data_IF_292193545254
#
_entry.id   IF_292193545254
#
_cell.length_a   1.000
_cell.length_b   1.000
_cell.length_c   1.000
_cell.angle_alpha   90.00
_cell.angle_beta   90.00
_cell.angle_gamma   90.00
#
_symmetry.space_group_name_H-M   'P 1'
#
loop_
_entity.id
_entity.type
_entity.pdbx_description
1 polymer ?
#
# COMPACT_ATOMS: atom_id res chain seq x y z
N UNK A 1 16.21 -18.79 6.66
CA UNK A 1 15.86 -17.18 5.70
C UNK A 1 16.05 -17.93 4.78
N UNK A 2 15.51 -18.57 3.46
CA UNK A 2 16.09 -18.55 1.83
C UNK A 2 15.16 -17.01 1.34
N UNK A 3 16.77 -16.71 0.73
CA UNK A 3 16.75 -15.43 -0.04
C UNK A 3 16.52 -15.98 -1.42
N UNK A 4 15.90 -15.48 -2.57
CA UNK A 4 15.51 -15.62 -3.97
C UNK A 4 15.49 -14.32 -4.88
N UNK A 5 16.38 -14.47 -5.90
CA UNK A 5 16.73 -13.36 -6.77
C UNK A 5 15.53 -14.05 -8.10
N UNK A 6 14.96 -12.33 -8.61
CA UNK A 6 13.97 -12.55 -10.10
C UNK A 6 14.82 -11.95 -10.67
N UNK A 7 15.65 -12.13 -12.02
CA UNK A 7 16.22 -11.64 -13.09
C UNK A 7 14.84 -10.52 -13.87
N UNK A 8 15.12 -9.00 -14.00
CA UNK A 8 14.46 -8.14 -14.51
C UNK A 8 14.43 -8.28 -16.27
N UNK A 9 13.91 -7.76 -16.67
CA UNK A 9 14.32 -7.50 -18.38
C UNK A 9 15.20 -6.09 -18.46
N UNK A 10 16.31 -6.24 -18.52
CA UNK A 10 17.61 -5.63 -18.95
C UNK A 10 17.27 -4.48 -20.03
N UNK A 11 16.60 -3.35 -19.88
CA UNK A 11 16.63 -2.09 -20.62
C UNK A 11 17.84 -1.97 -21.38
N UNK A 12 18.90 -2.20 -20.85
CA UNK A 12 20.31 -1.36 -21.49
C UNK A 12 20.92 -2.82 -21.24
N UNK A 13 22.08 -3.05 -22.57
CA UNK A 13 23.32 -3.95 -22.83
C UNK A 13 24.03 -3.77 -21.14
N UNK A 14 24.52 -4.68 -21.01
CA UNK A 14 25.09 -4.68 -19.51
C UNK A 14 24.67 -4.55 -18.66
N UNK A 15 24.01 -4.15 -18.24
CA UNK A 15 23.43 -4.04 -16.60
C UNK A 15 21.90 -4.90 -16.49
N UNK A 16 22.08 -5.54 -15.43
CA UNK A 16 20.27 -6.20 -15.34
C UNK A 16 20.48 -5.76 -13.40
N UNK A 17 19.05 -5.68 -13.60
CA UNK A 17 18.22 -6.20 -11.68
C UNK A 17 17.29 -6.79 -11.65
N UNK A 18 17.68 -7.38 -10.66
CA UNK A 18 17.00 -8.29 -9.59
C UNK A 18 15.86 -7.83 -8.95
N UNK A 19 14.87 -8.45 -8.72
CA UNK A 19 13.76 -8.34 -7.62
C UNK A 19 14.09 -9.38 -6.68
N UNK A 20 14.58 -9.00 -5.56
CA UNK A 20 15.20 -9.80 -4.11
C UNK A 20 14.55 -9.91 -3.01
N UNK A 21 13.42 -11.32 -2.80
CA UNK A 21 12.74 -11.72 -2.05
C UNK A 21 13.48 -12.66 -0.93
N UNK A 22 12.69 -12.57 0.73
CA UNK A 22 12.93 -13.19 1.53
C UNK A 22 12.40 -14.03 2.16
N UNK A 23 12.04 -15.27 2.21
CA UNK A 23 11.01 -16.32 2.89
C UNK A 23 11.75 -16.63 4.19
N UNK A 24 10.65 -16.77 5.10
CA UNK A 24 10.55 -17.09 6.09
C UNK A 24 9.77 -18.32 6.77
N UNK A 25 9.93 -19.22 7.77
CA UNK A 25 8.99 -20.08 8.24
C UNK A 25 8.47 -21.26 7.55
N UNK A 26 7.34 -22.51 7.35
CA UNK A 26 7.03 -22.80 6.54
C UNK A 26 6.36 -22.89 5.99
N UNK A 27 6.73 -23.61 4.40
CA UNK A 27 5.94 -22.87 2.97
C UNK A 27 4.69 -23.82 2.91
N UNK A 28 4.61 -24.71 3.37
CA UNK A 28 3.36 -25.73 4.33
C UNK A 28 2.51 -25.44 4.93
N UNK A 29 2.73 -24.39 5.77
CA UNK A 29 1.83 -23.52 7.10
C UNK A 29 0.45 -23.39 6.58
N UNK A 30 -0.13 -23.90 5.20
CA UNK A 30 -1.38 -23.61 4.61
C UNK A 30 -1.90 -21.58 5.06
N UNK A 31 -0.81 -20.72 5.11
CA UNK A 31 -0.63 -19.88 5.25
C UNK A 31 0.42 -18.58 4.75
N UNK A 32 0.05 -18.00 4.22
CA UNK A 32 0.88 -17.00 3.15
C UNK A 32 0.89 -15.76 3.27
N UNK A 33 2.18 -14.81 3.77
CA UNK A 33 1.77 -13.31 3.94
C UNK A 33 2.91 -12.26 3.10
N UNK A 34 2.54 -12.01 2.67
CA UNK A 34 3.45 -10.91 1.55
C UNK A 34 3.88 -10.10 1.94
N UNK A 35 4.98 -9.22 2.19
CA UNK A 35 4.89 -7.86 2.79
C UNK A 35 6.10 -7.38 1.89
N UNK A 36 6.18 -6.15 1.31
CA UNK A 36 6.97 -5.37 0.25
C UNK A 36 6.98 -3.98 0.91
N UNK A 37 7.77 -3.06 0.08
CA UNK A 37 8.31 -2.17 0.92
C UNK A 37 8.48 -1.38 -0.26
N UNK A 38 8.51 0.37 -0.69
CA UNK A 38 8.94 1.00 -1.35
C UNK A 38 8.29 0.42 -3.10
N UNK A 39 7.22 0.58 -3.34
CA UNK A 39 7.17 0.56 -4.50
C UNK A 39 6.71 1.39 -5.56
N UNK A 40 6.72 2.78 -5.04
CA UNK A 40 7.33 4.00 -4.92
C UNK A 40 8.80 3.78 -4.63
N UNK A 41 9.70 4.17 -5.44
CA UNK A 41 11.35 3.87 -4.63
C UNK A 41 11.82 4.94 -3.67
N UNK A 42 10.95 6.06 -3.92
CA UNK A 42 11.53 7.33 -3.39
C UNK A 42 10.66 7.36 -1.51
N UNK A 43 10.36 6.42 -1.67
CA UNK A 43 8.85 5.83 0.08
C UNK A 43 10.53 5.00 0.90
N UNK A 44 11.62 6.08 1.15
CA UNK A 44 12.66 5.21 2.09
C UNK A 44 12.32 5.04 3.65
N UNK A 45 10.82 5.46 4.51
CA UNK A 45 10.84 5.23 5.79
C UNK A 45 10.49 3.69 5.29
N UNK A 46 9.56 2.94 4.42
CA UNK A 46 9.15 1.91 4.79
C UNK A 46 10.26 0.80 4.19
N UNK A 47 11.39 1.43 3.61
CA UNK A 47 12.49 0.29 3.67
C UNK A 47 13.20 0.71 4.40
N UNK A 48 13.15 1.59 5.31
CA UNK A 48 13.89 1.54 6.99
C UNK A 48 13.26 -0.09 7.67
N UNK A 49 12.00 0.11 7.74
CA UNK A 49 11.16 -0.89 8.96
C UNK A 49 11.20 -2.32 7.79
N UNK A 50 11.11 -2.67 7.23
CA UNK A 50 11.31 -3.88 5.75
C UNK A 50 13.00 -4.10 6.67
N UNK A 51 14.16 -3.29 6.78
CA UNK A 51 15.25 -3.85 7.20
C UNK A 51 15.41 -4.20 8.67
N UNK A 52 14.35 -3.35 9.37
CA UNK A 52 14.46 -4.02 11.09
C UNK A 52 13.48 -5.01 10.61
N UNK A 53 12.48 -5.05 10.18
CA UNK A 53 11.58 -6.36 10.33
C UNK A 53 12.34 -7.59 9.99
N UNK A 54 12.65 -7.50 8.97
CA UNK A 54 14.16 -8.65 8.65
C UNK A 54 14.64 -9.24 9.61
N UNK A 55 15.43 -8.52 10.16
CA UNK A 55 16.23 -8.69 11.40
C UNK A 55 15.18 -9.33 12.09
N UNK A 56 13.80 -8.92 12.90
CA UNK A 56 13.17 -9.83 14.13
C UNK A 56 12.88 -11.20 13.23
N UNK A 57 12.19 -10.82 12.29
CA UNK A 57 11.98 -12.50 11.40
C UNK A 57 12.89 -13.37 11.14
N UNK A 58 14.29 -12.76 11.54
CA UNK A 58 15.39 -13.94 11.74
C UNK A 58 15.68 -14.24 12.68
N UNK A 59 15.30 -13.25 13.81
CA UNK A 59 15.56 -13.63 15.10
C UNK A 59 14.60 -14.83 15.54
N UNK A 60 12.52 -14.88 15.09
CA UNK A 60 11.41 -15.36 15.22
C UNK A 60 11.62 -16.57 14.48
N UNK A 61 12.23 -16.79 13.65
CA UNK A 61 12.77 -18.13 12.48
C UNK A 61 13.79 -19.19 13.49
N UNK A 62 14.92 -18.15 13.83
CA UNK A 62 15.89 -19.00 14.84
C UNK A 62 15.36 -19.55 16.04
N UNK A 63 14.60 -19.24 16.65
CA UNK A 63 13.47 -19.07 17.57
C UNK A 63 12.48 -20.60 17.43
N UNK A 64 12.03 -20.50 16.13
CA UNK A 64 11.23 -21.69 15.45
C UNK A 64 9.97 -21.07 15.73
N UNK A 65 9.65 -19.80 15.82
CA UNK A 65 8.35 -19.29 16.72
C UNK A 65 7.67 -18.82 14.80
N UNK A 66 7.72 -18.95 14.21
CA UNK A 66 7.05 -18.71 12.38
C UNK A 66 5.74 -20.08 12.43
N UNK A 67 4.61 -19.56 12.45
CA UNK A 67 3.72 -20.37 11.66
C UNK A 67 2.87 -20.53 10.62
N UNK A 68 4.02 -19.12 9.88
CA UNK A 68 3.17 -19.05 8.44
C UNK A 68 4.31 -19.05 7.66
N UNK A 69 3.82 -19.10 6.35
CA UNK A 69 5.45 -18.61 5.35
C UNK A 69 5.02 -17.13 5.15
N UNK A 70 6.30 -16.35 5.56
CA UNK A 70 6.53 -15.01 5.10
C UNK A 70 7.26 -14.60 4.71
N UNK A 71 7.10 -13.66 3.21
CA UNK A 71 7.59 -13.51 1.84
C UNK A 71 8.20 -11.57 1.70
N UNK A 72 9.54 -11.63 2.64
CA UNK A 72 9.55 -9.80 2.72
C UNK A 72 10.27 -9.70 1.36
N UNK A 73 9.89 -8.59 0.71
CA UNK A 73 10.45 -7.69 -0.29
C UNK A 73 11.23 -6.21 -0.02
N UNK A 74 11.98 -6.16 0.84
CA UNK A 74 12.60 -4.59 0.96
C UNK A 74 12.18 -3.73 0.09
N UNK A 75 13.18 -4.17 -1.23
CA UNK A 75 13.04 -3.12 -2.30
C UNK A 75 12.14 -4.01 -3.59
N UNK A 76 11.22 -3.41 -3.23
CA UNK A 76 10.35 -3.98 -4.41
C UNK A 76 10.13 -3.19 -5.95
N UNK A 77 11.25 -1.66 -5.89
CA UNK A 77 11.38 -1.36 -7.23
C UNK A 77 12.68 -0.73 -7.20
N UNK A 78 13.57 -1.80 -7.99
CA UNK A 78 14.86 -1.25 -8.30
C UNK A 78 15.02 -0.66 -9.17
N UNK A 79 14.11 -0.70 -10.16
CA UNK A 79 14.01 0.51 -11.56
C UNK A 79 13.88 1.84 -11.24
N UNK A 80 13.09 2.13 -10.62
CA UNK A 80 12.70 3.34 -9.39
C UNK A 80 14.08 3.41 -8.75
N UNK A 81 14.45 2.74 -7.48
CA UNK A 81 15.50 3.15 -6.60
C UNK A 81 16.73 3.74 -7.70
N UNK A 82 17.21 3.76 -9.39
CA UNK A 82 18.04 4.04 -9.90
C UNK A 82 17.61 5.19 -10.59
N UNK A 83 16.48 5.94 -10.30
CA UNK A 83 16.12 7.01 -11.11
C UNK A 83 16.40 8.42 -10.30
N UNK A 84 17.49 9.24 -11.05
CA UNK A 84 18.16 10.32 -10.40
C UNK A 84 17.82 11.71 -11.18
N UNK A 85 16.76 12.46 -11.22
CA UNK A 85 16.95 14.20 -12.00
C UNK A 85 17.95 14.92 -11.41
N UNK A 86 18.97 15.55 -11.64
CA UNK A 86 20.13 16.22 -10.97
C UNK A 86 20.01 16.26 -9.77
N UNK A 87 20.19 15.09 -9.05
CA UNK A 87 20.48 14.77 -7.69
C UNK A 87 18.73 14.51 -7.10
N UNK A 88 17.78 14.85 -7.62
CA UNK A 88 16.86 14.30 -7.34
C UNK A 88 16.22 13.13 -7.26
N UNK A 89 16.03 12.66 -6.35
CA UNK A 89 15.37 11.17 -6.45
C UNK A 89 13.57 11.09 -7.15
N UNK A 90 13.47 10.14 -8.24
CA UNK A 90 12.38 10.11 -8.60
C UNK A 90 12.04 8.76 -8.67
N UNK A 91 11.40 8.33 -7.23
CA UNK A 91 10.84 7.01 -7.47
C UNK A 91 9.33 6.35 -7.96
N UNK A 92 8.30 7.60 -7.94
CA UNK A 92 6.86 7.29 -8.44
C UNK A 92 6.83 7.00 -9.48
N UNK A 93 7.62 7.29 -10.49
CA UNK A 93 7.02 7.16 -12.06
C UNK A 93 8.25 6.19 -12.74
N UNK A 94 8.14 5.89 -13.75
CA UNK A 94 9.30 5.20 -14.26
C UNK A 94 9.62 6.34 -15.42
N UNK A 95 11.25 6.98 -15.19
CA UNK A 95 11.13 7.91 -16.43
C UNK A 95 11.01 7.48 -17.29
N UNK A 96 11.27 6.66 -18.39
CA UNK A 96 11.38 5.83 -19.61
C UNK A 96 9.51 5.78 -20.16
N UNK A 97 8.64 6.14 -19.32
CA UNK A 97 7.40 5.57 -20.14
C UNK A 97 6.46 6.87 -18.94
N UNK A 98 6.54 7.34 -18.10
CA UNK A 98 5.83 8.45 -17.41
C UNK A 98 5.07 7.23 -16.24
N UNK A 99 4.94 6.10 -16.53
CA UNK A 99 3.75 5.51 -15.74
C UNK A 99 4.02 5.44 -14.45
N UNK A 100 2.94 5.02 -13.51
CA UNK A 100 3.36 5.59 -12.30
C UNK A 100 3.79 3.76 -11.82
N UNK A 101 4.42 3.24 -11.38
CA UNK A 101 4.75 1.53 -10.82
C UNK A 101 4.03 1.02 -9.84
N UNK A 102 3.32 2.06 -8.81
CA UNK A 102 1.68 1.15 -8.30
C UNK A 102 0.36 1.52 -9.08
N UNK A 103 0.45 1.36 -10.20
CA UNK A 103 -0.63 1.67 -11.10
C UNK A 103 -0.60 0.46 -12.89
N UNK A 104 -2.09 0.50 -12.97
CA UNK A 104 -2.24 -0.50 -14.49
C UNK A 104 -1.47 -1.74 -14.14
N UNK A 105 -1.98 -2.70 -13.13
CA UNK A 105 -1.42 -3.92 -12.88
C UNK A 105 -2.70 -4.51 -13.54
N UNK A 106 -2.08 -6.29 -13.85
CA UNK A 106 -2.93 -6.87 -14.77
C UNK A 106 -4.04 -6.98 -13.91
N UNK A 107 -5.67 -7.00 -14.69
CA UNK A 107 -6.76 -7.22 -14.41
C UNK A 107 -7.07 -8.29 -14.97
N UNK A 108 -7.36 -9.68 -13.97
CA UNK A 108 -7.38 -11.00 -14.56
C UNK A 108 -9.28 -11.29 -15.05
N UNK A 109 -9.53 -10.38 -16.34
CA UNK A 109 -10.80 -10.54 -16.45
C UNK A 109 -10.89 -12.23 -17.04
N UNK A 110 -10.14 -12.81 -17.81
CA UNK A 110 -10.62 -13.89 -18.34
C UNK A 110 -10.26 -15.33 -17.39
N UNK A 111 -9.40 -14.99 -15.91
CA UNK A 111 -9.76 -15.87 -14.75
C UNK A 111 -11.10 -15.61 -14.62
N UNK A 112 -11.63 -14.92 -14.67
CA UNK A 112 -13.14 -14.57 -14.01
C UNK A 112 -14.19 -15.35 -14.91
N UNK A 113 -13.73 -15.67 -16.48
CA UNK A 113 -14.66 -16.28 -17.21
C UNK A 113 -14.48 -17.43 -17.03
N UNK A 114 -13.38 -18.16 -16.64
CA UNK A 114 -12.73 -19.53 -16.68
C UNK A 114 -13.01 -20.01 -14.95
N UNK A 115 -13.44 -19.41 -14.34
CA UNK A 115 -13.85 -19.57 -13.05
C UNK A 115 -15.43 -19.85 -12.80
N UNK A 116 -15.86 -19.45 -13.96
CA UNK A 116 -17.91 -19.60 -14.04
C UNK A 116 -17.56 -21.16 -14.72
N UNK A 117 -16.79 -22.09 -15.17
CA UNK A 117 -16.78 -23.66 -15.63
C UNK A 117 -16.09 -23.89 -13.98
N UNK A 118 -15.24 -23.49 -13.39
CA UNK A 118 -14.42 -24.44 -12.82
C UNK A 118 -14.58 -24.74 -11.40
N UNK A 119 -15.51 -23.52 -10.95
CA UNK A 119 -16.01 -23.46 -9.46
C UNK A 119 -16.89 -24.45 -9.52
N UNK A 120 -16.73 -25.07 -8.06
CA UNK A 120 -18.31 -26.03 -7.32
C UNK A 120 -18.77 -26.32 -6.00
N UNK A 121 -19.24 -26.49 -5.25
CA UNK A 121 -19.83 -26.30 -4.35
C UNK A 121 -18.98 -26.27 -3.04
N UNK A 122 -18.13 -26.79 -3.08
CA UNK A 122 -16.77 -26.61 -1.96
C UNK A 122 -15.71 -25.35 -1.97
N UNK A 123 -16.10 -24.29 -1.44
CA UNK A 123 -15.20 -23.15 -0.71
C UNK A 123 -13.84 -23.20 -0.28
N UNK A 124 -13.27 -24.12 0.32
CA UNK A 124 -11.92 -24.20 0.44
C UNK A 124 -11.53 -24.73 -1.21
N UNK A 125 -11.72 -25.77 -1.93
CA UNK A 125 -11.96 -26.25 -2.97
C UNK A 125 -11.81 -25.29 -4.11
N UNK A 126 -12.52 -24.27 -4.12
CA UNK A 126 -12.78 -23.18 -4.99
C UNK A 126 -11.60 -21.76 -5.02
N UNK A 127 -11.25 -21.64 -3.67
CA UNK A 127 -9.93 -21.34 -3.23
C UNK A 127 -8.69 -21.16 -3.98
N UNK A 128 -8.61 -23.36 -3.88
CA UNK A 128 -6.96 -23.62 -4.50
C UNK A 128 -8.01 -23.14 -6.15
N UNK A 129 -8.63 -23.41 -6.39
CA UNK A 129 -8.82 -23.37 -8.45
C UNK A 129 -8.69 -22.00 -8.78
N UNK A 130 -9.00 -20.71 -7.84
CA UNK A 130 -8.76 -19.51 -7.88
C UNK A 130 -7.46 -19.43 -8.18
N UNK A 131 -6.55 -19.80 -7.07
CA UNK A 131 -5.29 -19.37 -7.21
C UNK A 131 -4.33 -20.38 -8.21
N UNK A 132 -4.99 -21.55 -8.53
CA UNK A 132 -3.87 -22.14 -9.96
C UNK A 132 -4.48 -22.03 -10.90
N UNK A 133 -5.53 -20.63 -11.46
CA UNK A 133 -6.06 -19.89 -12.68
C UNK A 133 -5.01 -18.86 -12.65
N UNK A 134 -5.08 -18.33 -11.42
CA UNK A 134 -3.96 -17.26 -11.52
C UNK A 134 -2.41 -17.17 -11.60
N UNK A 135 -2.12 -18.48 -10.81
CA UNK A 135 -0.99 -18.84 -11.50
C UNK A 135 -0.40 -19.26 -12.80
N UNK A 136 -1.65 -19.80 -13.15
CA UNK A 136 -1.48 -20.00 -15.15
C UNK A 136 -1.52 -19.27 -15.74
N UNK A 137 -2.66 -18.06 -15.72
CA UNK A 137 -2.45 -16.83 -16.27
C UNK A 137 -1.41 -15.92 -16.28
N UNK A 138 -0.84 -15.92 -14.58
CA UNK A 138 1.03 -14.87 -14.54
C UNK A 138 1.85 -15.86 -15.12
N UNK A 139 1.89 -16.96 -15.50
CA UNK A 139 2.87 -18.03 -15.88
C UNK A 139 3.05 -17.70 -17.69
N UNK A 140 1.82 -17.08 -18.25
CA UNK A 140 1.65 -16.99 -19.68
C UNK A 140 2.10 -15.85 -20.19
N UNK A 141 2.02 -14.87 -19.48
CA UNK A 141 2.48 -13.41 -19.18
C UNK A 141 3.90 -13.49 -19.76
N UNK A 142 3.95 -12.52 -20.76
CA UNK A 142 5.53 -12.15 -21.94
C UNK A 142 5.35 -10.63 -21.36
N UNK A 143 6.25 -10.62 -20.31
CA UNK A 143 6.40 -8.67 -19.89
C UNK A 143 7.30 -8.21 -21.15
N UNK A 144 7.07 -6.76 -21.70
CA UNK A 144 7.74 -6.15 -22.70
C UNK A 144 9.04 -5.58 -22.18
N UNK A 145 8.78 -4.76 -20.99
CA UNK A 145 9.41 -4.10 -20.83
C UNK A 145 10.21 -4.47 -19.20
N UNK A 146 11.76 -3.69 -18.59
CA UNK A 146 11.72 -3.78 -17.35
C UNK A 146 10.58 -3.35 -16.29
N UNK A 147 9.73 -2.31 -16.30
CA UNK A 147 8.08 -2.34 -15.70
C UNK A 147 7.49 -3.25 -15.94
N UNK A 148 7.18 -3.91 -16.48
CA UNK A 148 6.21 -5.09 -17.03
C UNK A 148 6.65 -6.22 -16.59
N UNK A 149 7.81 -6.44 -16.06
CA UNK A 149 8.84 -7.46 -15.70
C UNK A 149 8.56 -7.32 -14.24
N UNK A 150 9.01 -5.83 -13.82
CA UNK A 150 8.52 -6.02 -12.41
C UNK A 150 7.24 -6.47 -11.77
N UNK A 151 6.41 -5.42 -11.91
CA UNK A 151 4.67 -5.81 -11.88
C UNK A 151 4.37 -7.34 -11.94
N UNK A 152 5.22 -7.65 -13.27
CA UNK A 152 4.85 -9.57 -13.19
C UNK A 152 5.63 -10.14 -12.04
N UNK A 153 7.14 -9.71 -11.91
CA UNK A 153 7.53 -10.51 -10.87
C UNK A 153 7.05 -10.30 -9.29
N UNK A 154 6.46 -9.25 -8.66
CA UNK A 154 5.96 -8.74 -7.97
C UNK A 154 4.23 -9.81 -7.13
N UNK A 155 3.54 -9.74 -8.65
CA UNK A 155 2.48 -10.89 -8.55
C UNK A 155 2.79 -11.94 -8.56
N UNK A 156 3.75 -12.30 -9.06
CA UNK A 156 3.87 -14.27 -9.17
C UNK A 156 4.60 -14.23 -7.41
N UNK A 157 5.07 -13.15 -6.66
CA UNK A 157 5.47 -13.89 -5.83
C UNK A 157 4.34 -13.75 -4.63
N UNK A 158 3.32 -13.02 -4.93
CA UNK A 158 2.27 -12.44 -4.07
C UNK A 158 0.73 -13.17 -4.39
N UNK A 159 0.48 -13.63 -5.41
CA UNK A 159 -0.92 -14.17 -6.17
C UNK A 159 -1.29 -15.07 -5.39
N UNK A 160 -1.06 -15.60 -4.32
CA UNK A 160 -0.92 -16.91 -3.57
C UNK A 160 -1.28 -16.73 -2.43
N UNK A 161 -1.18 -15.24 -1.65
CA UNK A 161 -0.85 -14.95 -0.37
C UNK A 161 -2.20 -15.11 -0.02
N UNK A 162 -2.25 -14.86 1.02
CA UNK A 162 -3.80 -14.55 2.16
C UNK A 162 -3.59 -13.61 3.00
N UNK A 163 -2.65 -12.46 3.11
CA UNK A 163 -2.32 -11.04 3.37
C UNK A 163 -1.15 -10.45 2.45
N UNK A 164 -1.62 -9.30 2.10
CA UNK A 164 -0.49 -8.62 1.23
C UNK A 164 -0.56 -7.63 2.14
N UNK A 165 0.92 -7.06 2.47
CA UNK A 165 1.08 -5.60 3.72
C UNK A 165 2.20 -4.86 2.12
N UNK A 166 1.63 -3.79 1.99
CA UNK A 166 2.36 -2.99 0.79
C UNK A 166 2.81 -1.13 1.81
N UNK A 167 4.02 -1.92 1.95
CA UNK A 167 4.95 -0.50 3.08
C UNK A 167 4.67 0.69 2.52
N UNK A 168 4.16 1.90 1.51
CA UNK A 168 4.16 2.89 1.29
C UNK A 168 4.85 4.42 2.55
N UNK A 169 5.23 5.56 2.12
CA UNK A 169 4.66 6.48 2.54
C UNK A 169 4.82 7.75 2.06
N UNK A 170 3.93 9.07 2.29
CA UNK A 170 3.99 10.10 1.55
C UNK A 170 4.87 10.93 2.00
N UNK A 171 4.54 12.44 0.96
CA UNK A 171 5.37 13.50 0.77
C UNK A 171 5.80 14.01 2.36
N UNK A 172 4.12 14.49 3.03
CA UNK A 172 4.56 15.29 4.74
C UNK A 172 2.90 14.33 5.21
N UNK A 173 3.38 13.24 6.06
CA UNK A 173 2.11 12.70 6.43
C UNK A 173 1.86 12.52 7.86
N UNK A 174 0.77 11.95 8.36
CA UNK A 174 0.60 11.01 9.53
C UNK A 174 0.72 9.70 9.01
N UNK A 175 1.06 8.77 10.46
CA UNK A 175 0.75 7.49 9.77
C UNK A 175 -1.48 7.03 9.43
N UNK A 176 -0.99 6.24 8.38
CA UNK A 176 -2.09 5.82 7.93
C UNK A 176 -2.25 4.71 7.29
N UNK A 177 -3.51 4.06 7.14
CA UNK A 177 -3.37 3.02 6.29
C UNK A 177 -4.86 2.99 5.03
N UNK A 178 -4.66 2.47 4.00
CA UNK A 178 -5.64 2.26 3.23
C UNK A 178 -6.06 0.65 3.01
N UNK A 179 -7.47 0.32 2.81
CA UNK A 179 -7.30 -1.00 2.72
C UNK A 179 -9.09 -1.20 2.50
N UNK A 180 -9.91 -2.42 2.12
CA UNK A 180 -11.19 -2.49 1.42
C UNK A 180 -11.88 -2.75 2.67
N UNK A 181 -13.53 -1.97 2.66
CA UNK A 181 -14.28 -2.52 3.90
C UNK A 181 -14.75 -3.67 4.53
N UNK A 182 -14.75 -4.73 3.17
CA UNK A 182 -14.30 -6.09 3.40
C UNK A 182 -12.97 -6.11 4.55
N UNK A 183 -11.95 -5.67 4.15
CA UNK A 183 -10.98 -6.35 4.69
C UNK A 183 -10.78 -5.66 6.40
N UNK A 184 -11.43 -4.74 6.75
CA UNK A 184 -11.11 -3.62 7.83
C UNK A 184 -11.10 -4.15 8.94
N UNK A 185 -11.61 -5.44 9.51
CA UNK A 185 -12.38 -6.04 10.71
C UNK A 185 -10.40 -6.60 10.84
N UNK A 186 -9.88 -6.83 9.88
CA UNK A 186 -8.81 -7.69 9.69
C UNK A 186 -7.97 -7.02 9.73
N UNK A 187 -7.72 -5.91 9.64
CA UNK A 187 -6.57 -4.81 9.45
C UNK A 187 -6.68 -3.85 10.42
N UNK A 188 -7.89 -3.37 11.61
CA UNK A 188 -8.12 -2.90 12.59
C UNK A 188 -6.82 -2.75 13.55
N UNK A 189 -6.51 -4.22 14.57
CA UNK A 189 -5.19 -4.73 14.90
C UNK A 189 -4.43 -3.55 14.46
N UNK A 190 -3.74 -4.31 12.79
CA UNK A 190 -2.53 -3.49 12.37
C UNK A 190 -2.42 -1.97 12.70
N UNK A 191 -3.35 -0.96 12.50
CA UNK A 191 -3.73 0.34 12.56
C UNK A 191 -3.35 1.05 13.79
N UNK A 192 -4.06 0.09 15.17
CA UNK A 192 -3.92 0.51 16.53
C UNK A 192 -2.65 0.04 16.89
N UNK A 193 -1.87 -0.69 16.25
CA UNK A 193 -0.27 -1.64 16.83
C UNK A 193 0.53 -0.26 15.96
N UNK A 194 0.29 -0.04 14.80
CA UNK A 194 1.05 1.07 13.89
C UNK A 194 1.01 2.07 14.67
N UNK A 195 -0.12 2.86 15.39
CA UNK A 195 -0.67 4.08 15.41
C UNK A 195 -1.44 4.90 14.76
N UNK A 196 -1.86 3.89 14.30
CA UNK A 196 -2.41 5.01 12.48
C UNK A 196 -3.57 5.74 13.01
N UNK A 197 -3.29 7.19 12.97
CA UNK A 197 -4.02 8.47 13.24
C UNK A 197 -4.97 8.80 11.98
N UNK A 198 -5.37 7.61 10.79
CA UNK A 198 -6.11 7.79 9.63
C UNK A 198 -6.34 6.24 8.97
N UNK A 199 -7.81 5.65 8.54
CA UNK A 199 -7.74 4.72 7.76
C UNK A 199 -8.54 4.76 6.95
N UNK A 200 -8.22 4.69 6.27
CA UNK A 200 -9.19 4.95 4.74
C UNK A 200 -9.85 3.99 3.98
N UNK A 201 -10.83 3.47 3.92
CA UNK A 201 -11.62 2.60 3.38
C UNK A 201 -11.87 2.42 1.80
N UNK A 202 -11.48 1.69 0.88
CA UNK A 202 -12.15 1.72 -0.35
C UNK A 202 -12.32 0.19 -1.12
N UNK A 203 -13.41 -0.21 -1.42
CA UNK A 203 -12.97 -1.55 -2.34
C UNK A 203 -12.47 -1.56 -3.66
N UNK A 204 -12.92 -0.65 -4.36
CA UNK A 204 -12.35 0.06 -5.23
C UNK A 204 -11.92 1.52 -5.90
N UNK A 205 -10.48 1.75 -5.17
CA UNK A 205 -10.04 3.09 -6.02
C UNK A 205 -10.38 3.73 -7.43
N UNK A 206 -10.44 2.83 -8.01
CA UNK A 206 -10.29 3.22 -9.43
C UNK A 206 -8.95 3.22 -9.84
N UNK A 207 -7.98 3.02 -9.06
CA UNK A 207 -5.95 2.98 -9.57
C UNK A 207 -5.67 1.54 -10.25
N UNK A 208 -6.24 0.80 -9.93
CA UNK A 208 -5.32 -0.24 -10.25
C UNK A 208 -4.09 -0.71 -9.55
N UNK A 209 -3.58 -0.59 -8.36
CA UNK A 209 -3.38 -0.50 -7.57
C UNK A 209 -2.11 -1.86 -6.90
N UNK A 210 -1.35 -2.12 -6.44
CA UNK A 210 -1.20 -3.71 -6.73
C UNK A 210 -1.76 -4.05 -5.26
N UNK A 211 -2.52 -3.42 -4.31
CA UNK A 211 -3.33 -3.80 -3.37
C UNK A 211 -4.66 -4.13 -3.67
N UNK A 212 -5.30 -3.50 -4.42
CA UNK A 212 -6.79 -3.58 -4.99
C UNK A 212 -6.23 -4.69 -6.08
N UNK A 213 -5.50 -4.87 -7.15
CA UNK A 213 -5.32 -5.78 -8.23
C UNK A 213 -5.29 -7.49 -6.95
N UNK A 214 -5.06 -7.54 -5.74
CA UNK A 214 -5.45 -8.48 -5.15
C UNK A 214 -6.33 -8.43 -4.42
N UNK A 215 -6.84 -7.64 -3.76
CA UNK A 215 -8.15 -7.42 -3.08
C UNK A 215 -9.45 -7.93 -3.47
N UNK A 216 -9.35 -7.17 -4.95
CA UNK A 216 -10.94 -6.82 -5.50
C UNK A 216 -10.99 -7.91 -6.65
N UNK A 217 -9.94 -8.31 -7.08
CA UNK A 217 -10.07 -9.86 -8.13
C UNK A 217 -11.06 -11.02 -7.19
N UNK A 218 -11.09 -10.98 -5.50
CA UNK A 218 -12.01 -11.76 -4.70
C UNK A 218 -12.73 -11.38 -4.67
N UNK A 219 -13.40 -10.45 -4.21
CA UNK A 219 -14.42 -9.68 -3.99
C UNK A 219 -14.98 -9.56 -5.38
N UNK A 220 -14.71 -9.16 -6.61
CA UNK A 220 -15.42 -9.27 -7.72
C UNK A 220 -15.76 -10.93 -7.97
N UNK A 221 -15.06 -12.19 -7.85
CA UNK A 221 -15.55 -12.93 -7.66
C UNK A 221 -16.72 -13.53 -6.61
N UNK A 222 -16.60 -12.49 -5.59
CA UNK A 222 -17.73 -12.86 -4.47
C UNK A 222 -19.16 -12.33 -5.59
N UNK A 223 -19.08 -11.33 -5.87
CA UNK A 223 -20.23 -10.47 -6.50
C UNK A 223 -20.78 -11.43 -7.75
N UNK A 224 -19.91 -11.84 -8.14
CA UNK A 224 -20.33 -12.86 -9.83
C UNK A 224 -20.76 -14.02 -8.87
N UNK A 225 -20.53 -14.93 -8.25
CA UNK A 225 -20.93 -16.91 -8.39
C UNK A 225 -22.05 -16.66 -7.25
N UNK A 226 -22.78 -17.31 -7.18
CA UNK A 226 -24.03 -17.93 -6.51
C UNK A 226 -23.63 -18.73 -5.73
N UNK A 227 -24.44 -18.54 -4.55
CA UNK A 227 -23.70 -19.26 -3.15
C UNK A 227 -23.33 -20.51 -3.51
N UNK A 228 -24.10 -21.67 -4.40
CA UNK A 228 -24.15 -22.69 -4.93
C UNK A 228 -22.53 -22.83 -5.24
N UNK A 229 -22.05 -21.96 -5.74
CA UNK A 229 -20.57 -22.02 -6.51
C UNK A 229 -19.82 -20.86 -5.15
N UNK A 230 -19.18 -20.66 -3.94
CA UNK A 230 -18.77 -20.26 -3.12
C UNK A 230 -17.38 -19.74 -3.14
N UNK A 231 -17.29 -18.69 -3.32
CA UNK A 231 -15.98 -18.30 -3.44
C UNK A 231 -15.37 -17.53 -1.66
N UNK A 232 -14.92 -18.10 -1.02
CA UNK A 232 -14.48 -17.38 0.12
C UNK A 232 -13.33 -16.43 0.24
N UNK A 233 -13.42 -15.53 1.28
CA UNK A 233 -12.14 -14.26 1.21
C UNK A 233 -11.18 -15.16 0.91
N UNK A 234 -10.35 -14.57 -0.19
CA UNK A 234 -9.54 -14.62 -0.64
C UNK A 234 -8.10 -13.55 0.30
N UNK A 235 -7.56 -13.60 -1.00
CA UNK A 235 -6.26 -12.40 -0.53
C UNK A 235 -7.30 -11.15 0.10
N UNK A 236 -6.85 -10.39 1.35
CA UNK A 236 -6.66 -9.65 1.59
C UNK A 236 -5.68 -8.51 1.85
N UNK A 237 -5.29 -7.10 1.24
CA UNK A 237 -4.29 -6.49 1.30
C UNK A 237 -4.87 -5.00 1.94
N UNK A 238 -3.63 -4.33 2.54
CA UNK A 238 -3.46 -3.36 3.22
C UNK A 238 -2.10 -2.28 2.43
N UNK A 239 -2.40 -1.15 2.05
CA UNK A 239 -1.68 -0.22 2.29
C UNK A 239 -0.75 0.46 3.28
N UNK A 240 0.38 0.81 3.64
CA UNK A 240 0.03 0.87 5.11
C UNK A 240 1.03 2.23 4.35
N UNK A 241 0.65 3.59 5.08
CA UNK A 241 2.26 4.87 4.49
C UNK A 241 2.59 5.63 6.17
N UNK A 242 3.90 4.78 5.52
CA UNK A 242 4.82 5.06 7.28
C UNK A 242 4.81 6.47 6.95
N UNK A 243 3.86 7.44 7.37
CA UNK A 243 4.58 8.67 7.55
C UNK A 243 4.90 9.55 6.16
N UNK A 244 5.52 10.79 6.46
CA UNK A 244 6.72 11.76 5.45
C UNK A 244 7.97 10.95 5.01
N UNK A 245 8.07 11.04 3.34
CA UNK A 245 9.51 10.53 3.30
C UNK A 245 10.86 11.20 3.67
N UNK A 246 10.83 12.11 4.39
CA UNK A 246 11.85 12.38 5.55
C UNK A 246 11.63 11.92 7.03
N UNK A 247 10.35 11.16 7.54
CA UNK A 247 10.62 10.47 8.83
C UNK A 247 11.31 8.83 8.64
N UNK A 248 12.78 9.22 8.48
CA UNK A 248 13.63 8.20 8.62
C UNK A 248 14.31 8.09 9.79
N UNK A 249 13.84 7.28 11.03
CA UNK A 249 14.92 7.31 12.06
C UNK A 249 14.89 5.99 12.09
N UNK A 250 16.20 4.85 13.15
CA UNK A 250 15.43 3.77 13.91
C UNK A 250 14.76 4.00 14.92
N UNK A 251 13.86 5.07 15.02
CA UNK A 251 13.14 4.62 16.74
C UNK A 251 12.28 4.16 15.67
N UNK A 252 11.32 5.14 14.77
CA UNK A 252 9.65 5.08 13.83
C UNK A 252 10.57 4.00 13.12
N UNK A 253 11.27 3.65 12.32
CA UNK A 253 11.13 2.39 11.58
C UNK A 253 11.02 0.80 12.77
N UNK A 254 11.86 1.09 14.21
CA UNK A 254 11.76 -0.04 15.06
C UNK A 254 10.14 -0.15 15.50
N UNK A 255 9.53 0.82 15.59
CA UNK A 255 8.34 1.03 16.29
C UNK A 255 7.46 0.53 14.83
N UNK A 256 7.60 0.46 13.86
CA UNK A 256 6.91 0.24 13.17
C UNK A 256 6.88 -1.29 12.36
N UNK A 257 8.22 -1.92 12.65
CA UNK A 257 8.85 -3.39 12.62
C UNK A 257 7.76 -3.87 13.52
N UNK A 258 7.65 -3.77 15.04
CA UNK A 258 7.65 -3.96 15.83
C UNK A 258 5.81 -4.46 16.25
N UNK A 259 5.32 -2.98 15.57
CA UNK A 259 4.12 -3.35 15.12
C UNK A 259 3.52 -4.02 14.70
N UNK A 260 4.83 -4.25 13.64
CA UNK A 260 3.85 -5.66 12.46
C UNK A 260 4.12 -6.59 12.81
N UNK A 261 5.72 -6.88 13.54
CA UNK A 261 5.31 -8.69 14.49
C UNK A 261 4.30 -8.16 15.35
N UNK A 262 3.49 -7.73 15.65
CA UNK A 262 2.94 -7.31 17.21
C UNK A 262 1.56 -8.47 16.50
N UNK A 263 1.15 -7.45 15.60
CA UNK A 263 0.00 -7.79 14.61
C UNK A 263 0.13 -9.33 13.66
N UNK A 264 1.47 -9.74 13.36
CA UNK A 264 1.62 -10.89 13.34
C UNK A 264 1.43 -12.06 13.92
N UNK A 265 1.79 -12.09 15.30
CA UNK A 265 1.49 -12.80 16.53
C UNK A 265 0.08 -12.47 16.80
N UNK A 266 -0.60 -11.25 16.48
CA UNK A 266 -2.54 -11.76 17.00
C UNK A 266 -3.05 -12.33 15.67
N UNK A 267 -2.47 -12.39 14.83
CA UNK A 267 -3.25 -13.32 13.70
C UNK A 267 -2.89 -14.43 13.39
N UNK A 268 -1.88 -15.05 14.95
CA UNK A 268 -1.41 -16.45 14.91
C UNK A 268 -0.51 -16.84 14.09
N UNK A 269 -0.25 -16.15 13.09
CA UNK A 269 1.31 -16.20 12.03
C UNK A 269 2.95 -16.42 12.91
N UNK A 270 2.70 -15.68 14.14
CA UNK A 270 4.00 -15.90 14.83
C UNK A 270 3.26 -16.70 16.21
N UNK A 271 4.36 -17.49 16.66
CA UNK A 271 3.92 -17.91 17.98
C UNK A 271 4.63 -16.79 19.10
N UNK A 272 3.54 -16.33 20.20
CA UNK A 272 3.50 -15.90 21.22
C UNK A 272 2.34 -15.60 21.37
N UNK A 273 2.32 -14.33 22.95
CA UNK A 273 0.92 -13.90 23.23
C UNK A 273 0.83 -12.48 22.80
N UNK A 274 -0.05 -12.22 21.68
CA UNK A 274 -0.36 -11.04 21.49
C UNK A 274 -0.83 -9.85 22.34
N UNK A 275 0.18 -9.16 22.09
CA UNK A 275 0.23 -7.69 23.14
C UNK A 275 -1.54 -7.06 23.41
N UNK A 276 -2.04 -6.81 24.16
CA UNK A 276 -3.51 -5.80 24.33
C UNK A 276 -3.68 -5.05 23.25
N UNK A 277 -4.25 -4.54 22.62
CA UNK A 277 -4.83 -3.89 21.40
C UNK A 277 -4.71 -2.30 21.89
N UNK A 278 -3.63 -1.29 21.66
CA UNK A 278 -4.01 -0.36 21.83
C UNK A 278 -5.32 0.52 21.26
N UNK A 279 -5.75 1.84 21.98
CA UNK A 279 -7.10 2.38 21.20
C UNK A 279 -6.50 2.88 19.91
N UNK A 280 -7.79 2.57 19.12
CA UNK A 280 -7.90 3.03 18.22
C UNK A 280 -8.04 4.48 18.20
N UNK A 281 -7.04 5.11 17.90
CA UNK A 281 -6.70 6.41 17.44
C UNK A 281 -8.03 7.30 17.21
N UNK A 282 -8.82 7.06 15.44
CA UNK A 282 -9.55 7.56 14.62
C UNK A 282 -10.06 6.21 14.48
N UNK A 283 -11.75 6.33 14.17
CA UNK A 283 -12.19 5.58 13.36
C UNK A 283 -12.16 5.59 11.82
N UNK A 284 -12.36 4.20 11.22
CA UNK A 284 -12.09 4.38 10.00
C UNK A 284 -13.08 5.43 9.00
N UNK A 285 -12.65 5.86 7.70
CA UNK A 285 -13.67 6.82 7.11
C UNK A 285 -13.16 6.47 5.84
N UNK A 286 -14.60 6.32 4.89
CA UNK A 286 -14.30 6.17 3.19
C UNK A 286 -13.64 6.88 2.61
N UNK A 287 -12.59 6.24 1.81
CA UNK A 287 -11.41 7.23 1.07
C UNK A 287 -12.67 8.14 0.60
N UNK A 288 -13.87 7.71 -0.35
CA UNK A 288 -14.47 9.04 -1.09
C UNK A 288 -14.80 9.83 0.03
N UNK A 289 -14.88 10.07 1.37
CA UNK A 289 -14.92 10.94 2.10
C UNK A 289 -13.81 12.06 2.06
N UNK A 290 -12.53 11.55 1.78
CA UNK A 290 -11.90 12.23 2.18
C UNK A 290 -11.42 13.76 1.72
N UNK A 291 -11.54 15.02 1.29
CA UNK A 291 -11.36 16.01 0.92
C UNK A 291 -10.29 16.41 0.41
N UNK A 292 -9.65 16.68 -0.87
CA UNK A 292 -8.50 16.94 -1.73
C UNK A 292 -8.50 18.71 -1.55
N UNK A 293 -7.80 19.12 -1.40
CA UNK A 293 -7.16 20.53 -1.31
C UNK A 293 -6.09 21.28 -2.32
N UNK A 294 -6.46 22.04 -3.22
CA UNK A 294 -5.79 21.98 -4.47
C UNK A 294 -5.41 24.06 -4.57
N UNK A 295 -4.80 24.43 -4.96
CA UNK A 295 -4.33 25.99 -4.99
C UNK A 295 -4.62 26.62 -6.01
N UNK A 296 -6.03 27.36 -5.59
CA UNK A 296 -6.72 28.67 -6.67
C UNK A 296 -5.41 29.52 -7.08
N UNK A 297 -4.54 29.85 -6.66
CA UNK A 297 -3.34 30.59 -6.98
C UNK A 297 -2.18 30.28 -7.19
N UNK A 298 -1.11 30.79 -7.30
CA UNK A 298 0.43 30.70 -7.60
C UNK A 298 0.78 31.57 -6.50
N UNK A 299 2.16 30.55 -5.49
CA UNK A 299 2.51 31.08 -4.18
C UNK A 299 3.13 30.28 -3.69
N UNK A 300 3.73 31.22 -2.43
CA UNK A 300 4.29 30.54 -1.49
C UNK A 300 3.41 30.17 -0.18
N UNK A 301 3.73 28.49 -0.68
CA UNK A 301 2.45 27.99 0.59
C UNK A 301 3.27 27.99 1.80
N UNK A 302 2.16 28.38 2.39
CA UNK A 302 2.42 27.86 4.60
C UNK A 302 1.68 27.38 4.86
N UNK A 303 1.74 26.30 5.73
CA UNK A 303 0.69 25.12 6.42
C UNK A 303 0.46 26.12 8.25
N UNK A 304 -0.77 25.74 8.06
CA UNK A 304 -1.24 26.53 9.56
C UNK A 304 -1.95 25.45 10.31
N UNK A 305 -1.96 24.30 10.04
CA UNK A 305 -2.45 23.20 10.61
C UNK A 305 -1.16 22.16 10.39
N UNK A 306 -1.31 21.36 11.53
CA UNK A 306 -0.23 19.88 11.40
C UNK A 306 -1.00 18.56 11.10
N UNK A 307 -0.40 18.17 10.15
CA UNK A 307 -0.18 16.36 10.19
C UNK A 307 -0.77 15.71 11.58
N UNK A 308 -2.29 14.94 11.16
CA UNK A 308 -2.54 14.54 12.60
C UNK A 308 -3.59 15.43 13.45
N UNK A 309 -3.55 16.39 12.92
CA UNK A 309 -4.90 17.38 13.41
C UNK A 309 -6.03 16.84 13.44
N UNK A 310 -7.04 17.01 14.52
CA UNK A 310 -8.29 16.87 14.20
C UNK A 310 -8.65 18.41 13.64
N UNK A 311 -9.75 18.65 12.56
CA UNK A 311 -9.58 19.42 11.36
C UNK A 311 -11.04 19.96 11.98
N UNK A 312 -11.96 21.18 11.51
CA UNK A 312 -13.26 21.35 12.12
C UNK A 312 -13.31 21.80 10.66
N UNK A 313 -14.66 22.17 10.40
CA UNK A 313 -15.65 22.94 9.34
C UNK A 313 -14.94 24.15 9.11
N UNK A 314 -14.27 24.76 8.52
CA UNK A 314 -14.13 26.21 8.01
C UNK A 314 -12.80 26.75 8.81
N UNK A 315 -12.02 25.38 9.17
CA UNK A 315 -10.53 25.95 9.56
C UNK A 315 -9.51 25.87 8.80
N UNK A 316 -9.00 27.13 9.13
CA UNK A 316 -7.29 27.65 7.81
C UNK A 316 -6.56 26.20 8.02
N UNK A 317 -6.20 26.02 6.91
CA UNK A 317 -5.33 24.96 6.89
C UNK A 317 -3.93 25.01 6.15
N UNK A 318 -4.19 25.98 5.20
CA UNK A 318 -3.60 26.65 3.94
C UNK A 318 -3.08 28.40 3.95
N UNK A 319 -2.20 29.28 3.78
CA UNK A 319 -2.21 30.33 2.91
C UNK A 319 -1.28 29.96 1.93
N UNK A 320 -1.31 30.76 0.85
CA UNK A 320 -0.39 30.90 -0.77
C UNK A 320 -0.39 32.59 -0.16
N UNK A 321 0.52 32.36 -0.04
CA UNK A 321 1.57 34.03 -0.34
C UNK A 321 2.25 34.56 -1.30
N UNK A 322 1.52 35.55 -2.48
CA UNK A 322 2.29 36.26 -3.45
C UNK A 322 3.02 37.44 -2.79
N UNK A 323 4.31 36.81 -3.10
CA UNK A 323 5.43 38.01 -2.40
C UNK A 323 5.89 39.08 -3.43
N UNK A 324 4.51 39.45 -4.65
CA UNK A 324 4.73 40.42 -5.80
C UNK A 324 3.89 41.35 -5.18
N UNK A 325 2.45 40.82 -3.97
CA UNK A 325 1.64 41.94 -3.82
C UNK A 325 1.66 41.81 -2.66
N UNK A 326 2.32 40.93 -1.83
CA UNK A 326 1.56 40.78 -0.20
C UNK A 326 0.32 40.16 0.20
N UNK A 327 -0.28 39.72 -1.37
CA UNK A 327 -1.75 39.35 -1.01
C UNK A 327 -1.77 37.44 -0.33
N UNK A 328 -2.63 37.44 0.52
CA UNK A 328 -2.68 36.21 1.03
C UNK A 328 -4.26 35.06 0.80
N UNK A 329 -3.72 33.76 0.41
CA UNK A 329 -4.88 33.53 -0.15
C UNK A 329 -5.22 32.33 0.95
N UNK A 330 -6.14 32.19 1.80
CA UNK A 330 -5.95 31.27 2.78
C UNK A 330 -7.65 30.16 2.01
N UNK A 331 -6.79 28.80 2.81
CA UNK A 331 -7.91 27.41 2.05
C UNK A 331 -8.05 26.91 3.48
N UNK A 332 -9.70 26.91 3.51
CA UNK A 332 -10.27 26.45 4.50
C UNK A 332 -10.95 24.90 4.27
N UNK A 333 -10.99 24.21 5.56
CA UNK A 333 -11.69 22.46 4.63
C UNK A 333 -12.93 22.71 4.97
N UNK A 334 -13.30 21.87 4.40
CA UNK A 334 -15.02 21.73 4.13
C UNK A 334 -15.18 20.38 5.01
N UNK A 335 -14.74 19.58 5.35
CA UNK A 335 -14.96 18.54 5.95
C UNK A 335 -14.18 18.53 7.40
N UNK A 336 -14.84 17.85 8.37
CA UNK A 336 -14.36 17.66 9.69
C UNK A 336 -13.56 16.19 9.67
N UNK A 337 -12.55 16.36 10.21
CA UNK A 337 -11.89 14.93 10.38
C UNK A 337 -10.42 15.04 10.64
N UNK A 338 -9.28 13.92 9.94
CA UNK A 338 -7.94 13.97 10.46
C UNK A 338 -7.05 15.00 9.38
N UNK A 339 -6.38 15.93 9.08
CA UNK A 339 -5.31 16.39 8.40
C UNK A 339 -4.04 15.01 8.11
N UNK A 340 -4.16 14.21 7.23
CA UNK A 340 -3.44 12.93 7.44
C UNK A 340 -2.43 12.98 6.15
N UNK A 341 -2.25 14.04 4.81
CA UNK A 341 -1.13 14.45 4.19
C UNK A 341 -1.16 15.95 3.92
N UNK A 342 -0.13 15.76 3.25
CA UNK A 342 0.10 17.54 2.78
C UNK A 342 1.32 17.51 1.81
N UNK A 343 1.26 18.14 1.23
CA UNK A 343 2.25 19.02 0.42
C UNK A 343 3.97 19.09 0.93
N UNK A 344 5.17 18.39 0.55
CA UNK A 344 6.05 19.02 0.71
C UNK A 344 7.15 20.15 -0.14
N UNK A 345 6.61 20.29 -1.05
CA UNK A 345 6.86 21.58 -1.51
C UNK A 345 6.47 22.57 -1.45
N UNK A 346 7.22 23.41 -0.86
CA UNK A 346 7.10 25.03 -0.09
C UNK A 346 6.47 26.19 -1.39
N UNK A 347 6.68 25.84 -2.61
CA UNK A 347 6.19 26.52 -3.85
C UNK A 347 4.63 26.34 -4.54
N UNK A 348 3.70 26.76 -4.60
CA UNK A 348 2.82 25.76 -5.00
C UNK A 348 2.68 26.78 -6.66
N UNK A 349 1.90 25.88 -7.54
CA UNK A 349 1.07 27.05 -8.93
C UNK A 349 -0.56 26.37 -8.38
N UNK A 350 -1.24 27.45 -9.20
CA UNK A 350 -2.87 27.07 -9.57
C UNK A 350 -2.48 25.58 -9.88
N UNK A 351 -3.74 24.74 -9.09
CA UNK A 351 -4.30 23.70 -9.70
C UNK A 351 -3.14 22.58 -8.91
N UNK A 352 -2.52 23.23 -8.49
CA UNK A 352 -1.12 22.30 -7.25
C UNK A 352 -2.23 21.59 -6.12
N UNK A 353 -1.83 20.26 -5.58
CA UNK A 353 -2.63 19.68 -4.75
C UNK A 353 -1.65 20.04 -3.00
N UNK A 354 -2.76 20.02 -2.47
CA UNK A 354 -2.22 21.07 -1.23
C UNK A 354 -1.92 19.90 -0.04
N UNK A 355 -2.66 19.38 0.08
CA UNK A 355 -3.49 17.65 1.47
C UNK A 355 -4.56 17.52 0.97
N UNK A 356 -4.95 16.53 2.48
CA UNK A 356 -6.14 16.19 2.76
C UNK A 356 -6.68 15.80 3.53
N UNK A 357 -7.84 15.79 4.02
CA UNK A 357 -8.68 15.68 5.00
C UNK A 357 -9.03 14.63 4.97
N UNK A 358 -9.58 13.41 6.18
CA UNK A 358 -10.44 12.13 6.38
C UNK A 358 -12.01 12.66 6.24
N UNK A 359 -12.27 12.11 6.09
CA UNK A 359 -13.91 12.48 6.18
C UNK A 359 -15.38 11.35 6.04
N UNK A 360 -16.28 11.57 7.15
CA UNK A 360 -16.86 10.41 7.85
C UNK A 360 -18.55 10.27 6.33
N UNK A 361 -18.40 10.89 5.92
CA UNK A 361 -19.43 10.95 4.38
C UNK A 361 -18.54 11.20 3.20
N UNK A 362 -19.01 10.06 2.01
CA UNK A 362 -18.39 10.24 0.78
C UNK A 362 -18.96 11.99 0.65
N UNK A 363 -18.27 12.16 -0.25
CA UNK A 363 -18.32 13.61 -0.90
C UNK A 363 -17.84 13.58 -2.66
N UNK A 364 -17.15 12.35 -2.96
CA UNK A 364 -16.23 12.11 -4.09
C UNK A 364 -17.04 11.05 -5.12
N UNK A 365 -16.77 10.62 -5.92
CA UNK A 365 -16.83 9.51 -7.10
C UNK A 365 -16.25 9.07 -7.57
N UNK A 366 -16.06 8.36 -8.94
CA UNK A 366 -15.49 8.18 -9.35
C UNK A 366 -13.89 7.66 -9.00
N UNK A 367 -13.29 7.78 -9.68
CA UNK A 367 -11.39 7.46 -9.28
C UNK A 367 -10.73 8.45 -8.16
N UNK A 368 -10.76 7.71 -7.23
CA UNK A 368 -10.50 8.28 -5.74
C UNK A 368 -9.23 8.05 -5.17
N UNK A 369 -7.86 7.45 -6.17
CA UNK A 369 -6.94 7.89 -6.09
C UNK A 369 -6.06 8.24 -7.42
N UNK A 370 -5.15 9.76 -7.79
CA UNK A 370 -5.11 9.87 -8.52
C UNK A 370 -3.24 8.71 -8.99
N UNK A 371 -2.81 9.53 -10.04
CA UNK A 371 -1.46 9.09 -10.30
C UNK A 371 0.01 9.34 -9.50
#
# INVERSE_FOLDING_TARGET
MNRQSIPLLSPAIGTHRELVSFHFGPADSGQKIYIQASLHADETPSMLTTVLLKRRLLELEQAGALNAEIVLVPVSNPVGLSQYVLGQFVGRFDLGSGKNFNRHFVQFTKLVADAKEALGADANENRRIVRALLAAELAQQKPMTEFDSLQLALLKLSYDADIVIDLHCSLEAAMHVYTSEAAWAEFEPLSRYLGAEASLLATDSGGGAFDETHSLLWWTLQQQFPASKPVPTGTIAVTVECRGQRDVSYEVAQQDADALVDYLVWRGAIRGEARPLPPLLSPATPLAGSEQFYAPVSGILVHRAKIGDTIRVGQPLFDIVDPLTDETTTIVSQTEGVLYMRRAIRFVTAGAPLGRVTGTRPIRTGVLLGA
#
